data_IF_402667834500
#
_entry.id   IF_402667834500
#
_cell.length_a   1.000
_cell.length_b   1.000
_cell.length_c   1.000
_cell.angle_alpha   90.00
_cell.angle_beta   90.00
_cell.angle_gamma   90.00
#
_symmetry.space_group_name_H-M   'P 1'
#
loop_
_entity.id
_entity.type
_entity.pdbx_description
1 polymer ?
#
# COMPACT_ATOMS: atom_id res chain seq x y z
N UNK A 1 -103.68 -44.08 37.41
CA UNK A 1 -105.34 -44.20 38.01
C UNK A 1 -105.56 -42.75 39.02
N UNK A 2 -106.41 -42.24 38.91
CA UNK A 2 -106.96 -40.96 39.35
C UNK A 2 -107.82 -41.60 40.78
N UNK A 3 -107.25 -41.97 41.84
CA UNK A 3 -107.27 -42.48 43.13
C UNK A 3 -108.51 -40.75 43.87
N UNK A 4 -109.75 -41.00 44.25
CA UNK A 4 -110.36 -40.21 44.86
C UNK A 4 -111.54 -40.99 45.40
N UNK A 5 -111.82 -40.55 47.36
CA UNK A 5 -112.56 -41.08 47.78
C UNK A 5 -114.23 -40.66 46.91
N UNK A 6 -115.01 -41.60 47.36
CA UNK A 6 -116.47 -41.62 46.11
C UNK A 6 -117.15 -40.65 47.67
N UNK A 7 -117.67 -39.59 47.56
CA UNK A 7 -118.68 -39.26 47.21
C UNK A 7 -118.85 -38.26 46.07
N UNK A 8 -120.03 -39.09 45.51
CA UNK A 8 -120.88 -38.62 44.08
C UNK A 8 -121.16 -37.33 44.40
N UNK A 9 -120.77 -36.34 43.92
CA UNK A 9 -121.92 -35.31 43.64
C UNK A 9 -121.86 -34.98 41.69
N UNK A 10 -123.14 -35.28 41.27
CA UNK A 10 -123.58 -35.74 40.12
C UNK A 10 -123.39 -34.60 39.25
N UNK A 11 -122.18 -33.83 39.27
CA UNK A 11 -122.53 -32.46 38.08
C UNK A 11 -120.81 -32.04 38.61
N UNK A 12 -119.34 -32.59 38.14
CA UNK A 12 -118.88 -32.16 36.88
C UNK A 12 -117.78 -30.86 37.46
N UNK A 13 -117.81 -29.93 38.65
CA UNK A 13 -116.93 -29.36 39.16
C UNK A 13 -116.09 -29.66 39.99
N UNK A 14 -114.70 -29.26 40.06
CA UNK A 14 -113.46 -29.45 41.36
C UNK A 14 -112.94 -28.56 41.44
N UNK A 15 -113.85 -27.24 42.36
CA UNK A 15 -113.30 -26.07 42.42
C UNK A 15 -112.16 -26.37 44.28
N UNK A 16 -112.32 -26.89 44.67
CA UNK A 16 -112.56 -27.36 45.71
C UNK A 16 -111.54 -28.52 45.83
N UNK A 17 -110.69 -29.21 44.96
CA UNK A 17 -110.18 -30.36 45.02
C UNK A 17 -108.52 -30.08 44.30
N UNK A 18 -107.70 -29.72 45.08
CA UNK A 18 -106.52 -29.06 44.42
C UNK A 18 -105.59 -30.35 43.87
N UNK A 19 -105.76 -31.61 43.75
CA UNK A 19 -105.61 -32.93 43.11
C UNK A 19 -106.39 -33.34 41.99
N UNK A 20 -107.51 -33.08 41.63
CA UNK A 20 -108.45 -33.56 40.95
C UNK A 20 -109.07 -34.84 41.06
N UNK A 21 -109.75 -35.91 40.49
CA UNK A 21 -110.53 -36.94 40.99
C UNK A 21 -111.23 -37.79 39.16
N UNK A 22 -111.36 -38.89 39.63
CA UNK A 22 -111.83 -39.76 38.68
C UNK A 22 -112.94 -39.41 37.75
N UNK A 23 -113.78 -38.34 38.34
CA UNK A 23 -114.86 -37.55 37.73
C UNK A 23 -114.72 -35.77 37.73
N UNK A 24 -113.68 -35.38 37.54
CA UNK A 24 -113.24 -34.01 37.89
C UNK A 24 -112.51 -33.61 36.05
N UNK A 25 -113.14 -32.97 35.40
CA UNK A 25 -113.14 -32.72 34.10
C UNK A 25 -112.50 -31.23 34.19
N UNK A 26 -112.06 -30.39 33.31
CA UNK A 26 -111.96 -29.23 32.68
C UNK A 26 -112.79 -28.25 31.89
N UNK A 27 -112.81 -27.36 31.86
CA UNK A 27 -113.75 -26.27 31.22
C UNK A 27 -113.93 -26.45 29.60
N UNK A 28 -113.07 -27.83 29.07
CA UNK A 28 -112.96 -27.96 28.32
C UNK A 28 -113.13 -29.87 27.87
N UNK A 29 -113.78 -30.01 29.37
CA UNK A 29 -114.75 -31.55 29.23
C UNK A 29 -113.51 -33.01 29.50
N UNK A 30 -112.34 -32.75 30.05
CA UNK A 30 -110.78 -33.34 29.52
C UNK A 30 -111.24 -33.57 31.00
N UNK A 31 -110.96 -35.40 31.52
CA UNK A 31 -110.41 -35.56 32.94
C UNK A 31 -109.31 -34.88 33.31
N UNK A 32 -109.29 -34.00 34.51
CA UNK A 32 -108.19 -33.48 35.48
C UNK A 32 -108.15 -34.41 36.83
N UNK A 33 -106.40 -34.72 36.95
CA UNK A 33 -106.59 -35.36 38.13
C UNK A 33 -105.06 -35.14 38.39
N UNK A 34 -104.01 -35.19 39.51
CA UNK A 34 -103.20 -34.89 39.85
C UNK A 34 -102.58 -33.26 39.77
N UNK A 35 -101.66 -33.15 39.44
CA UNK A 35 -100.52 -32.03 39.85
C UNK A 35 -99.66 -31.44 41.03
N UNK A 36 -99.21 -30.58 40.88
CA UNK A 36 -97.92 -30.25 42.07
C UNK A 36 -98.43 -30.47 43.03
N UNK A 37 -97.84 -31.12 44.26
CA UNK A 37 -98.47 -30.81 45.77
C UNK A 37 -99.53 -32.15 46.08
N UNK A 38 -99.61 -33.50 44.94
CA UNK A 38 -100.12 -34.22 44.73
C UNK A 38 -99.87 -35.59 44.84
N UNK A 39 -100.20 -36.41 45.87
CA UNK A 39 -99.67 -37.88 46.42
C UNK A 39 -100.33 -38.92 45.43
N UNK A 40 -101.07 -38.97 44.02
CA UNK A 40 -101.61 -39.30 43.06
C UNK A 40 -100.84 -40.08 41.92
N UNK A 41 -100.99 -41.00 41.82
CA UNK A 41 -99.98 -42.36 40.55
C UNK A 41 -99.95 -41.06 39.25
N UNK A 42 -101.26 -40.46 39.28
CA UNK A 42 -100.67 -39.27 37.26
C UNK A 42 -99.63 -38.35 38.13
N UNK A 43 -99.62 -37.90 38.97
CA UNK A 43 -98.62 -36.58 39.39
C UNK A 43 -97.50 -37.59 39.77
N UNK A 44 -97.40 -38.57 40.62
CA UNK A 44 -96.17 -39.73 40.17
C UNK A 44 -95.50 -39.31 39.54
N UNK A 45 -96.21 -40.29 37.77
CA UNK A 45 -95.90 -40.41 36.49
C UNK A 45 -95.29 -39.24 35.68
N UNK A 46 -95.81 -37.76 36.06
CA UNK A 46 -95.58 -36.82 35.28
C UNK A 46 -94.19 -36.32 35.96
N UNK A 47 -94.36 -36.29 37.40
CA UNK A 47 -92.56 -36.08 38.30
C UNK A 47 -91.74 -36.90 37.52
N UNK A 48 -91.95 -38.15 37.65
CA UNK A 48 -90.78 -39.47 37.36
C UNK A 48 -90.67 -38.76 35.67
N UNK A 49 -91.32 -38.87 34.87
CA UNK A 49 -91.19 -38.41 33.52
C UNK A 49 -90.38 -36.94 33.44
N UNK A 50 -90.87 -35.92 34.47
CA UNK A 50 -89.72 -34.63 34.05
C UNK A 50 -88.57 -35.14 34.33
N UNK A 51 -88.57 -36.00 35.53
CA UNK A 51 -87.14 -36.45 36.12
C UNK A 51 -86.30 -36.87 35.31
N UNK A 52 -87.00 -38.09 34.17
CA UNK A 52 -85.94 -38.77 33.73
C UNK A 52 -85.81 -37.62 32.34
N UNK A 53 -86.66 -36.98 31.87
CA UNK A 53 -86.47 -35.76 30.93
C UNK A 53 -85.26 -35.11 31.48
N UNK A 54 -84.99 -34.10 32.15
CA UNK A 54 -83.97 -33.59 32.87
C UNK A 54 -82.53 -34.14 32.81
N UNK A 55 -82.54 -35.62 33.82
CA UNK A 55 -81.66 -36.69 33.69
C UNK A 55 -80.87 -36.89 32.01
N UNK A 56 -81.67 -36.90 31.07
CA UNK A 56 -81.52 -37.26 29.86
C UNK A 56 -81.00 -35.62 29.49
N UNK A 57 -81.49 -34.49 29.45
CA UNK A 57 -80.32 -33.31 28.77
C UNK A 57 -79.36 -33.06 29.42
N UNK A 58 -78.98 -33.48 30.89
CA UNK A 58 -77.98 -33.16 31.71
C UNK A 58 -77.01 -34.41 30.99
N UNK A 59 -77.64 -35.64 30.70
CA UNK A 59 -76.60 -36.56 30.29
C UNK A 59 -76.26 -36.40 28.92
N UNK A 60 -76.62 -35.71 27.72
CA UNK A 60 -76.34 -34.78 26.35
C UNK A 60 -74.85 -34.24 27.02
N UNK A 61 -75.75 -33.03 27.70
CA UNK A 61 -74.76 -32.05 28.03
C UNK A 61 -73.40 -32.53 28.89
N UNK A 62 -72.93 -33.54 29.35
CA UNK A 62 -72.18 -34.11 30.04
C UNK A 62 -71.57 -34.76 29.32
N UNK A 63 -72.18 -35.59 28.02
CA UNK A 63 -71.65 -36.39 26.58
C UNK A 63 -70.96 -35.00 25.53
N UNK A 64 -71.28 -34.02 25.76
CA UNK A 64 -70.79 -33.34 24.65
C UNK A 64 -69.58 -32.39 25.41
N UNK A 65 -69.55 -32.25 26.36
CA UNK A 65 -68.44 -31.47 27.17
C UNK A 65 -67.43 -32.21 27.58
N UNK A 66 -67.40 -34.14 27.62
CA UNK A 66 -66.53 -34.82 27.28
C UNK A 66 -66.05 -34.69 25.99
N UNK A 67 -66.52 -34.94 25.35
CA UNK A 67 -65.58 -34.89 23.98
C UNK A 67 -65.17 -33.51 23.66
N UNK A 68 -65.50 -32.69 23.81
CA UNK A 68 -64.72 -31.38 23.71
C UNK A 68 -62.94 -31.48 25.02
N UNK A 69 -63.10 -32.22 26.14
CA UNK A 69 -62.08 -32.40 26.83
C UNK A 69 -61.58 -33.12 26.01
N UNK A 70 -61.70 -34.45 25.36
CA UNK A 70 -60.77 -35.53 24.30
C UNK A 70 -59.80 -34.67 23.35
N UNK A 71 -60.90 -34.01 22.80
CA UNK A 71 -60.25 -33.27 21.59
C UNK A 71 -59.14 -32.08 21.90
N UNK A 72 -59.36 -31.72 22.98
CA UNK A 72 -58.47 -30.97 24.02
C UNK A 72 -57.41 -31.50 24.36
N UNK A 73 -57.37 -33.01 24.87
CA UNK A 73 -56.40 -33.72 25.18
C UNK A 73 -55.44 -34.20 24.14
N UNK A 74 -55.88 -34.58 22.54
CA UNK A 74 -55.69 -34.76 21.46
C UNK A 74 -54.40 -33.64 20.76
N UNK A 75 -55.21 -32.66 21.01
CA UNK A 75 -54.64 -31.12 20.46
C UNK A 75 -53.08 -30.81 21.68
N UNK A 76 -53.61 -31.13 23.12
CA UNK A 76 -52.60 -30.94 23.95
C UNK A 76 -51.41 -31.86 23.68
N UNK A 77 -51.35 -33.45 23.73
CA UNK A 77 -50.51 -34.38 23.32
C UNK A 77 -49.83 -33.98 21.98
N UNK A 78 -50.29 -33.76 21.00
CA UNK A 78 -49.37 -33.05 19.72
C UNK A 78 -48.51 -32.07 20.55
N UNK A 79 -48.91 -30.62 20.26
CA UNK A 79 -47.87 -29.71 21.52
C UNK A 79 -46.85 -29.70 22.03
N UNK A 80 -47.23 -31.03 22.73
CA UNK A 80 -46.43 -31.25 24.05
C UNK A 80 -45.45 -31.78 22.85
N UNK A 81 -45.57 -32.79 21.83
CA UNK A 81 -44.38 -33.44 21.37
C UNK A 81 -43.75 -32.73 20.42
N UNK A 82 -44.41 -31.31 19.69
CA UNK A 82 -43.59 -30.58 19.13
C UNK A 82 -43.07 -29.42 19.66
N UNK A 83 -43.52 -29.04 21.21
CA UNK A 83 -42.71 -28.70 21.65
C UNK A 83 -41.49 -29.07 22.55
N UNK A 84 -41.66 -30.71 22.49
CA UNK A 84 -40.28 -31.14 23.38
C UNK A 84 -39.18 -31.08 22.17
N UNK A 85 -39.89 -31.63 21.08
CA UNK A 85 -39.22 -31.30 19.72
C UNK A 85 -38.15 -30.20 19.75
N UNK A 86 -38.85 -29.12 19.60
CA UNK A 86 -38.10 -28.09 19.45
C UNK A 86 -37.02 -27.77 20.61
N UNK A 87 -37.47 -27.84 21.76
CA UNK A 87 -37.17 -27.58 23.20
C UNK A 87 -35.52 -28.40 22.96
N UNK A 88 -35.60 -29.88 22.32
CA UNK A 88 -34.48 -30.51 22.47
C UNK A 88 -33.45 -29.91 20.98
N UNK A 89 -33.92 -29.67 20.46
CA UNK A 89 -32.91 -29.32 18.91
C UNK A 89 -32.51 -28.17 19.86
N UNK A 90 -33.47 -26.83 20.28
CA UNK A 90 -32.84 -25.59 20.65
C UNK A 90 -31.89 -26.19 21.33
N UNK A 91 -31.95 -26.90 22.70
CA UNK A 91 -31.09 -27.41 23.47
C UNK A 91 -29.37 -28.19 22.75
N UNK A 92 -29.64 -28.31 21.75
CA UNK A 92 -28.54 -29.27 21.10
C UNK A 92 -27.84 -28.04 20.28
N UNK A 93 -28.41 -27.28 19.12
CA UNK A 93 -27.85 -25.88 18.99
C UNK A 93 -27.17 -24.93 19.72
N UNK A 94 -27.82 -24.99 21.36
CA UNK A 94 -27.40 -24.36 22.21
C UNK A 94 -26.00 -24.88 22.93
N UNK A 95 -25.72 -25.97 22.87
CA UNK A 95 -24.62 -26.78 23.23
C UNK A 95 -23.24 -27.06 22.29
N UNK A 96 -23.80 -26.58 20.67
CA UNK A 96 -22.74 -26.63 19.53
C UNK A 96 -22.51 -25.40 19.83
N UNK A 97 -22.77 -24.28 19.36
CA UNK A 97 -23.00 -22.85 20.00
C UNK A 97 -21.95 -22.45 21.54
N UNK A 98 -22.04 -23.35 22.23
CA UNK A 98 -21.42 -23.21 23.24
C UNK A 98 -19.72 -23.65 23.18
N UNK A 99 -19.67 -24.86 23.26
CA UNK A 99 -18.53 -25.63 21.80
C UNK A 99 -17.70 -24.76 20.86
N UNK A 100 -18.60 -24.74 20.25
CA UNK A 100 -17.72 -23.25 19.15
C UNK A 100 -17.06 -22.20 19.41
N UNK A 101 -17.83 -21.03 20.58
CA UNK A 101 -17.20 -20.47 21.36
C UNK A 101 -16.55 -20.28 22.48
N UNK A 102 -16.21 -21.64 22.84
CA UNK A 102 -15.02 -22.10 23.96
C UNK A 102 -14.12 -22.00 23.20
N UNK A 103 -14.12 -23.41 21.94
CA UNK A 103 -13.33 -23.28 21.05
C UNK A 103 -12.44 -21.89 20.30
N UNK A 104 -13.22 -21.06 20.06
CA UNK A 104 -12.92 -19.48 19.68
C UNK A 104 -12.34 -18.55 20.56
N UNK A 105 -12.90 -18.47 22.10
CA UNK A 105 -12.14 -18.15 23.23
C UNK A 105 -10.75 -18.66 23.06
N UNK A 106 -10.72 -19.61 23.07
CA UNK A 106 -9.12 -20.67 23.55
C UNK A 106 -8.51 -20.04 21.94
N UNK A 107 -8.87 -20.20 21.36
CA UNK A 107 -8.02 -19.71 19.98
C UNK A 107 -7.44 -18.37 20.13
N UNK A 108 -8.34 -17.38 20.62
CA UNK A 108 -8.37 -16.48 20.90
C UNK A 108 -7.19 -15.81 22.02
N UNK A 109 -7.32 -16.49 23.36
CA UNK A 109 -6.27 -16.52 24.42
C UNK A 109 -5.09 -16.64 24.08
N UNK A 110 -4.76 -17.64 23.04
CA UNK A 110 -3.47 -18.55 22.63
C UNK A 110 -2.90 -17.11 21.49
N UNK A 111 -3.74 -16.22 20.84
CA UNK A 111 -3.32 -15.72 19.84
C UNK A 111 -2.54 -14.54 20.63
N UNK A 112 -3.62 -13.83 21.68
CA UNK A 112 -2.83 -12.81 22.38
C UNK A 112 -2.02 -13.39 23.22
N UNK A 113 -1.51 -14.37 23.33
CA UNK A 113 -0.24 -14.91 24.41
C UNK A 113 0.74 -14.31 23.09
N UNK A 114 0.71 -15.47 22.09
CA UNK A 114 1.59 -14.95 20.99
C UNK A 114 1.70 -13.35 20.89
N UNK A 115 0.68 -12.68 20.79
CA UNK A 115 1.05 -11.09 20.58
C UNK A 115 2.16 -10.97 21.50
N UNK A 116 1.73 -11.41 23.25
CA UNK A 116 2.43 -10.86 24.57
C UNK A 116 3.92 -11.51 24.44
N UNK A 117 3.97 -12.80 23.66
CA UNK A 117 5.27 -12.82 23.86
C UNK A 117 6.25 -12.09 22.45
N UNK A 118 5.82 -11.88 21.72
CA UNK A 118 6.61 -11.72 20.41
C UNK A 118 6.45 -9.39 20.99
N UNK A 119 5.67 -8.88 21.80
CA UNK A 119 6.15 -7.79 21.83
C UNK A 119 6.91 -7.78 23.37
N UNK A 120 7.38 -8.95 24.13
CA UNK A 120 8.37 -9.10 24.77
C UNK A 120 9.83 -9.68 24.32
N UNK A 121 9.55 -9.60 23.09
CA UNK A 121 11.03 -9.83 22.43
C UNK A 121 11.64 -8.76 21.49
N UNK A 122 12.52 -8.64 21.95
CA UNK A 122 13.68 -7.15 21.76
C UNK A 122 13.76 -6.63 20.48
N UNK A 123 13.44 -5.85 20.10
CA UNK A 123 13.34 -5.13 18.83
C UNK A 123 12.34 -4.09 18.12
N UNK A 124 11.10 -4.44 18.77
CA UNK A 124 10.06 -3.58 17.96
C UNK A 124 10.41 -2.16 18.59
N UNK A 125 9.77 -1.24 17.90
CA UNK A 125 9.70 0.39 18.61
C UNK A 125 8.78 0.60 19.60
N UNK A 126 8.85 1.67 20.81
CA UNK A 126 8.00 1.42 21.77
C UNK A 126 6.75 1.91 21.25
N UNK A 127 6.42 2.96 20.31
CA UNK A 127 4.85 3.27 19.48
C UNK A 127 4.14 1.99 19.45
N UNK A 128 4.58 0.98 18.38
CA UNK A 128 4.06 0.32 17.70
C UNK A 128 3.50 -0.82 18.75
N UNK A 129 4.51 -0.66 19.29
CA UNK A 129 4.39 -1.97 20.54
C UNK A 129 2.68 -1.08 21.42
N UNK A 130 3.00 -0.05 21.73
CA UNK A 130 1.46 0.47 22.55
C UNK A 130 0.19 0.40 21.51
N UNK A 131 0.28 0.85 20.13
CA UNK A 131 -0.59 0.55 19.63
C UNK A 131 -1.34 -1.06 19.26
N UNK A 132 -0.52 -1.88 19.33
CA UNK A 132 -1.17 -3.10 19.45
C UNK A 132 -1.31 -3.59 20.44
N UNK A 133 -0.82 -3.21 22.05
CA UNK A 133 -1.07 -3.54 22.87
C UNK A 133 -2.86 -2.95 23.28
N UNK A 134 -2.78 -1.57 22.86
CA UNK A 134 -4.22 -0.88 23.21
C UNK A 134 -5.20 -1.83 22.50
N UNK A 135 -5.10 -2.47 21.04
CA UNK A 135 -5.90 -3.27 20.41
C UNK A 135 -6.01 -4.09 21.37
N UNK A 136 -5.23 -5.08 22.28
CA UNK A 136 -5.38 -6.00 22.63
C UNK A 136 -6.34 -5.93 23.56
N UNK A 137 -5.80 -4.98 24.87
CA UNK A 137 -6.47 -4.53 25.92
C UNK A 137 -8.29 -4.18 25.40
N UNK A 138 -8.18 -3.60 24.61
CA UNK A 138 -9.64 -3.26 23.91
C UNK A 138 -10.30 -4.86 23.51
N UNK A 139 -10.07 -5.87 23.45
CA UNK A 139 -10.44 -7.52 23.08
C UNK A 139 -11.45 -7.75 24.42
N UNK A 140 -12.77 -7.59 24.60
CA UNK A 140 -13.63 -8.03 25.40
C UNK A 140 -13.80 -9.50 25.31
N UNK A 141 -13.36 -10.52 25.79
CA UNK A 141 -14.52 -11.91 25.38
C UNK A 141 -15.44 -11.67 25.29
N UNK A 142 -16.28 -12.56 24.52
CA UNK A 142 -17.78 -12.08 23.88
C UNK A 142 -18.46 -13.17 25.26
N UNK A 143 -17.86 -14.20 25.13
CA UNK A 143 -18.92 -15.02 26.14
C UNK A 143 -18.20 -15.23 27.54
N UNK A 144 -19.13 -14.66 29.13
CA UNK A 144 -18.58 -15.06 30.17
C UNK A 144 -19.13 -17.32 30.08
N UNK A 145 -18.48 -17.75 30.52
CA UNK A 145 -18.91 -19.53 30.22
C UNK A 145 -20.54 -19.01 31.68
N UNK A 146 -20.47 -18.54 32.53
CA UNK A 146 -21.61 -18.54 33.55
C UNK A 146 -22.73 -18.22 32.55
N UNK A 147 -22.70 -17.10 31.68
CA UNK A 147 -24.16 -16.77 30.95
C UNK A 147 -24.59 -18.04 30.00
N UNK A 148 -23.46 -18.63 29.18
CA UNK A 148 -24.39 -19.92 28.30
C UNK A 148 -24.59 -21.09 29.52
N UNK A 149 -24.13 -21.49 30.25
CA UNK A 149 -24.18 -22.75 31.50
C UNK A 149 -25.66 -22.29 31.90
N UNK A 150 -25.81 -21.14 32.63
CA UNK A 150 -27.28 -20.82 32.73
C UNK A 150 -28.14 -20.75 31.84
N UNK A 151 -28.20 -20.59 30.29
CA UNK A 151 -29.26 -20.64 29.51
C UNK A 151 -29.36 -22.03 29.58
N UNK A 152 -28.45 -22.71 29.18
CA UNK A 152 -28.43 -23.78 29.20
C UNK A 152 -29.23 -25.20 30.26
N UNK A 153 -28.85 -24.35 31.76
CA UNK A 153 -29.27 -25.12 31.82
C UNK A 153 -30.93 -24.17 32.47
N UNK A 154 -31.60 -23.16 32.44
CA UNK A 154 -32.85 -22.59 32.27
C UNK A 154 -33.35 -23.49 31.29
N UNK A 155 -32.62 -24.00 29.76
CA UNK A 155 -33.61 -24.73 29.05
C UNK A 155 -34.03 -26.20 29.62
N UNK A 156 -32.97 -26.93 30.47
CA UNK A 156 -32.68 -28.20 31.07
C UNK A 156 -33.96 -28.15 32.44
N UNK A 157 -34.12 -27.08 32.57
CA UNK A 157 -34.89 -27.01 33.73
C UNK A 157 -36.52 -27.06 33.25
N UNK A 158 -36.52 -26.08 32.42
CA UNK A 158 -37.81 -25.76 31.82
C UNK A 158 -38.32 -26.91 31.19
N UNK A 159 -37.32 -27.95 30.70
CA UNK A 159 -37.26 -29.56 29.60
C UNK A 159 -37.67 -30.34 31.07
N UNK A 160 -37.14 -30.26 32.24
CA UNK A 160 -37.76 -30.94 33.49
C UNK A 160 -39.27 -31.09 33.95
N UNK A 161 -39.48 -29.55 33.49
CA UNK A 161 -41.24 -29.87 33.92
C UNK A 161 -41.66 -30.40 32.76
N UNK A 162 -41.51 -30.28 32.03
CA UNK A 162 -42.38 -30.95 30.56
C UNK A 162 -42.93 -32.34 30.92
N UNK A 163 -41.81 -33.48 31.64
CA UNK A 163 -42.26 -34.79 32.10
C UNK A 163 -43.78 -34.58 32.74
N UNK A 164 -43.57 -33.73 33.60
CA UNK A 164 -45.20 -33.48 34.71
C UNK A 164 -46.32 -33.25 33.89
N UNK A 165 -46.16 -32.74 32.77
CA UNK A 165 -47.59 -32.44 31.74
C UNK A 165 -47.59 -34.13 31.16
N UNK A 166 -46.95 -34.82 30.45
CA UNK A 166 -46.85 -36.53 30.63
C UNK A 166 -48.07 -37.19 31.60
N UNK A 167 -47.40 -36.72 33.13
CA UNK A 167 -47.55 -37.04 33.57
C UNK A 167 -49.37 -36.46 34.05
N UNK A 168 -50.00 -35.24 34.00
CA UNK A 168 -51.12 -34.49 33.85
C UNK A 168 -51.67 -34.93 32.73
N UNK A 169 -51.17 -35.54 31.67
CA UNK A 169 -51.78 -35.87 30.28
C UNK A 169 -52.50 -37.30 30.58
N UNK A 170 -51.88 -38.03 31.43
CA UNK A 170 -51.78 -39.32 32.04
C UNK A 170 -52.93 -39.28 32.88
N UNK A 171 -52.94 -38.74 34.21
CA UNK A 171 -54.13 -38.46 35.10
C UNK A 171 -55.06 -37.68 34.05
N UNK A 172 -55.30 -37.18 33.44
CA UNK A 172 -56.73 -36.32 32.80
C UNK A 172 -56.39 -37.18 32.00
N UNK A 173 -56.55 -38.20 31.10
CA UNK A 173 -56.86 -39.01 30.49
C UNK A 173 -57.79 -40.57 31.46
N UNK A 174 -57.08 -40.74 32.58
CA UNK A 174 -57.70 -41.46 33.52
C UNK A 174 -59.15 -40.95 33.90
N UNK A 175 -58.70 -39.86 34.28
CA UNK A 175 -59.92 -39.05 34.85
C UNK A 175 -61.04 -38.92 33.38
N UNK A 176 -60.37 -38.54 31.89
CA UNK A 176 -62.13 -39.04 30.95
C UNK A 176 -62.48 -40.33 31.07
N UNK A 177 -60.92 -41.23 31.08
CA UNK A 177 -61.91 -42.57 30.84
C UNK A 177 -62.74 -43.23 32.07
N UNK A 178 -62.45 -42.54 33.43
CA UNK A 178 -63.72 -42.70 34.30
C UNK A 178 -64.70 -42.08 34.09
N UNK A 179 -64.42 -40.80 33.68
CA UNK A 179 -65.97 -39.87 33.16
C UNK A 179 -66.87 -40.54 31.66
N UNK A 180 -66.05 -41.54 31.17
CA UNK A 180 -66.45 -41.98 30.47
C UNK A 180 -67.37 -43.09 30.84
N UNK A 181 -66.91 -44.29 31.37
CA UNK A 181 -67.17 -44.99 31.94
C UNK A 181 -68.29 -45.15 32.87
N UNK A 182 -68.83 -43.79 33.70
CA UNK A 182 -70.06 -43.17 34.48
C UNK A 182 -70.73 -42.85 33.73
N UNK A 183 -70.40 -42.39 32.21
CA UNK A 183 -71.23 -41.59 31.12
C UNK A 183 -72.08 -42.98 30.71
N UNK A 184 -71.49 -44.35 30.70
CA UNK A 184 -71.73 -45.26 29.56
C UNK A 184 -72.68 -45.90 30.75
N UNK A 185 -72.28 -45.91 32.06
CA UNK A 185 -73.17 -46.36 32.92
C UNK A 185 -74.33 -45.87 33.30
N UNK A 186 -74.43 -44.68 33.14
CA UNK A 186 -75.88 -43.23 32.83
C UNK A 186 -76.45 -43.71 31.54
N UNK A 187 -75.46 -44.11 31.15
CA UNK A 187 -76.42 -44.27 29.63
C UNK A 187 -77.59 -45.41 29.54
N UNK A 188 -76.56 -46.54 29.88
CA UNK A 188 -77.72 -48.07 30.79
C UNK A 188 -78.41 -47.96 31.28
N UNK A 189 -78.06 -47.08 32.73
CA UNK A 189 -79.44 -46.66 33.66
C UNK A 189 -80.24 -46.03 32.99
N UNK A 190 -80.05 -45.07 32.71
CA UNK A 190 -81.60 -44.22 31.73
C UNK A 190 -81.92 -45.60 30.19
N UNK A 191 -81.54 -46.18 29.77
CA UNK A 191 -82.05 -47.19 28.86
C UNK A 191 -82.78 -48.09 29.92
N UNK A 192 -82.91 -48.48 31.13
CA UNK A 192 -83.08 -49.50 32.39
C UNK A 192 -84.63 -48.75 33.21
N UNK A 193 -84.03 -47.06 32.82
CA UNK A 193 -85.28 -46.43 34.23
C UNK A 193 -86.25 -46.00 33.30
N UNK A 194 -86.77 -46.86 32.37
CA UNK A 194 -87.80 -46.87 31.63
C UNK A 194 -89.24 -47.36 32.79
N UNK A 195 -88.64 -47.60 33.77
CA UNK A 195 -89.59 -48.10 35.38
C UNK A 195 -89.03 -47.39 36.60
N UNK A 196 -88.50 -46.69 36.93
CA UNK A 196 -88.37 -46.58 38.40
C UNK A 196 -87.56 -45.17 38.62
N UNK A 197 -88.13 -44.51 40.25
CA UNK A 197 -87.22 -43.43 40.63
C UNK A 197 -85.69 -43.52 41.04
N UNK A 198 -85.51 -44.64 41.42
CA UNK A 198 -84.32 -45.08 42.10
C UNK A 198 -83.17 -44.93 41.10
N UNK A 199 -83.35 -45.80 39.60
CA UNK A 199 -82.46 -45.43 38.87
C UNK A 199 -82.31 -44.35 38.39
N UNK A 200 -83.32 -43.06 38.55
CA UNK A 200 -82.99 -41.65 37.67
C UNK A 200 -81.75 -41.17 39.74
N UNK A 201 -82.14 -41.24 40.65
CA UNK A 201 -81.16 -40.95 41.78
C UNK A 201 -80.08 -41.36 41.57
N UNK A 202 -79.46 -42.82 41.16
CA UNK A 202 -78.50 -43.15 40.57
C UNK A 202 -77.85 -42.35 39.42
N UNK A 203 -78.16 -42.39 38.43
CA UNK A 203 -77.96 -41.59 37.01
C UNK A 203 -77.69 -40.61 37.50
N UNK A 204 -78.02 -39.45 38.57
CA UNK A 204 -78.22 -37.94 39.00
C UNK A 204 -76.62 -38.39 39.48
N UNK A 205 -76.03 -39.29 40.83
CA UNK A 205 -75.13 -39.41 41.29
C UNK A 205 -73.50 -39.65 40.41
N UNK A 206 -74.22 -40.59 39.18
CA UNK A 206 -72.69 -41.20 37.88
C UNK A 206 -72.76 -39.83 37.21
N UNK A 207 -73.57 -39.10 37.20
CA UNK A 207 -73.53 -37.27 36.42
C UNK A 207 -72.86 -36.36 37.49
N UNK A 208 -72.80 -36.12 38.55
CA UNK A 208 -71.95 -35.39 39.40
C UNK A 208 -70.42 -36.23 39.84
N UNK A 209 -70.24 -37.12 39.56
CA UNK A 209 -69.04 -37.53 39.54
C UNK A 209 -68.29 -37.39 38.26
N UNK A 210 -68.92 -37.40 37.29
CA UNK A 210 -68.12 -37.33 35.74
C UNK A 210 -68.25 -35.40 35.41
N UNK A 211 -68.92 -34.75 36.25
CA UNK A 211 -68.97 -33.12 35.99
C UNK A 211 -68.00 -33.01 36.73
N UNK A 212 -67.51 -33.37 37.94
CA UNK A 212 -66.19 -33.02 38.78
C UNK A 212 -64.87 -33.74 38.41
N UNK A 213 -64.67 -35.20 37.97
CA UNK A 213 -63.49 -35.07 36.63
C UNK A 213 -63.76 -34.64 35.39
N UNK A 214 -64.43 -34.33 34.80
CA UNK A 214 -64.55 -33.50 33.48
C UNK A 214 -63.44 -31.81 34.11
N UNK A 215 -64.04 -31.18 35.09
CA UNK A 215 -63.87 -30.26 35.87
C UNK A 215 -62.53 -30.34 36.32
N UNK A 216 -61.69 -31.22 36.77
CA UNK A 216 -60.16 -31.24 36.83
C UNK A 216 -59.02 -31.93 35.70
N UNK A 217 -60.01 -32.41 35.00
CA UNK A 217 -59.44 -33.09 33.58
C UNK A 217 -59.16 -31.18 32.90
N UNK A 218 -60.44 -30.18 32.79
CA UNK A 218 -60.27 -28.55 32.55
C UNK A 218 -59.00 -28.53 33.06
N UNK A 219 -59.15 -28.35 34.28
CA UNK A 219 -57.88 -27.72 35.26
C UNK A 219 -56.63 -28.09 34.85
N UNK A 220 -56.29 -29.56 34.64
CA UNK A 220 -55.02 -29.82 34.46
C UNK A 220 -54.77 -29.69 32.98
N UNK A 221 -55.84 -29.98 32.04
CA UNK A 221 -55.07 -29.14 30.78
C UNK A 221 -55.10 -27.70 30.59
N UNK A 222 -55.39 -26.62 31.63
CA UNK A 222 -55.22 -25.50 31.46
C UNK A 222 -53.97 -25.65 32.08
N UNK A 223 -52.99 -25.75 32.82
CA UNK A 223 -51.91 -26.17 34.13
C UNK A 223 -50.94 -26.55 32.76
N UNK A 224 -51.30 -27.85 31.79
CA UNK A 224 -50.54 -28.04 30.81
C UNK A 224 -50.28 -27.15 29.58
N UNK A 225 -51.33 -26.13 29.18
CA UNK A 225 -51.39 -25.27 28.11
C UNK A 225 -50.32 -24.00 28.69
N UNK A 226 -50.33 -23.81 29.98
CA UNK A 226 -49.48 -22.37 30.52
C UNK A 226 -47.96 -22.80 30.48
N UNK A 227 -47.89 -23.94 31.10
CA UNK A 227 -46.55 -24.84 31.24
C UNK A 227 -45.78 -24.84 29.50
N UNK A 228 -46.82 -25.71 28.76
CA UNK A 228 -46.06 -25.73 27.61
C UNK A 228 -45.70 -24.06 26.60
N UNK A 229 -46.47 -22.86 26.91
CA UNK A 229 -46.38 -21.67 26.62
C UNK A 229 -45.75 -21.05 27.27
N UNK A 230 -44.96 -21.77 28.69
CA UNK A 230 -43.77 -20.93 29.36
C UNK A 230 -42.61 -21.78 28.93
N UNK A 231 -42.71 -22.85 28.25
CA UNK A 231 -41.38 -23.98 27.72
C UNK A 231 -41.17 -23.07 26.05
N UNK A 232 -42.05 -22.71 25.57
CA UNK A 232 -42.38 -22.17 24.59
C UNK A 232 -41.41 -20.77 24.08
N UNK A 233 -41.53 -19.99 25.10
CA UNK A 233 -40.98 -19.13 25.62
C UNK A 233 -39.82 -18.74 26.04
N UNK A 234 -39.41 -19.46 26.72
CA UNK A 234 -37.74 -20.23 26.85
C UNK A 234 -36.94 -20.03 26.30
N UNK A 235 -37.58 -21.02 25.35
CA UNK A 235 -36.59 -22.16 23.94
C UNK A 235 -36.69 -20.68 22.79
N UNK A 236 -37.79 -20.08 22.87
CA UNK A 236 -37.39 -18.98 22.24
C UNK A 236 -36.50 -17.59 22.64
N UNK A 237 -36.38 -17.06 24.03
CA UNK A 237 -35.59 -16.26 24.36
C UNK A 237 -34.11 -17.21 24.24
N UNK A 238 -33.74 -17.84 24.62
CA UNK A 238 -32.46 -18.84 24.04
C UNK A 238 -32.02 -18.37 23.07
N UNK A 239 -33.28 -19.07 21.68
CA UNK A 239 -33.01 -19.10 20.37
C UNK A 239 -32.06 -17.42 19.99
N UNK A 240 -32.77 -16.10 20.55
CA UNK A 240 -32.59 -14.80 20.09
C UNK A 240 -31.24 -14.36 21.24
N UNK A 241 -31.28 -14.70 22.36
CA UNK A 241 -29.75 -15.07 23.12
C UNK A 241 -28.31 -15.66 22.37
N UNK A 242 -28.67 -16.92 21.69
CA UNK A 242 -27.61 -17.45 21.19
C UNK A 242 -27.04 -16.42 19.83
N UNK A 243 -28.66 -16.34 19.24
CA UNK A 243 -27.96 -15.15 17.96
C UNK A 243 -27.00 -13.65 18.17
N UNK A 244 -27.72 -13.31 19.28
CA UNK A 244 -26.96 -11.97 19.95
C UNK A 244 -25.73 -12.07 20.32
N UNK A 245 -25.25 -13.64 20.76
CA UNK A 245 -24.12 -13.97 21.36
C UNK A 245 -23.41 -14.20 19.90
N UNK A 246 -23.78 -15.15 18.99
CA UNK A 246 -23.31 -15.15 17.55
C UNK A 246 -22.76 -14.02 17.20
N UNK A 247 -23.38 -12.98 17.45
CA UNK A 247 -23.36 -11.78 16.31
C UNK A 247 -21.49 -10.67 17.01
N UNK A 248 -21.99 -10.98 18.50
CA UNK A 248 -21.11 -10.65 18.98
C UNK A 248 -19.12 -11.35 18.54
N UNK A 249 -19.47 -12.80 19.07
CA UNK A 249 -18.63 -13.94 18.02
C UNK A 249 -17.87 -13.40 17.32
N UNK A 250 -18.62 -12.89 16.25
CA UNK A 250 -18.41 -12.41 14.60
C UNK A 250 -17.45 -11.02 14.73
N UNK A 251 -18.09 -10.01 15.40
CA UNK A 251 -17.81 -8.63 15.80
C UNK A 251 -16.52 -9.00 16.01
N UNK A 252 -16.04 -9.56 17.49
CA UNK A 252 -14.78 -10.19 18.00
C UNK A 252 -13.79 -10.88 16.91
N UNK A 253 -14.24 -11.63 16.18
CA UNK A 253 -13.54 -12.52 15.41
C UNK A 253 -13.14 -11.39 14.47
N UNK A 254 -13.34 -10.33 13.43
CA UNK A 254 -13.46 -9.57 12.65
C UNK A 254 -12.42 -8.70 13.31
N UNK A 255 -12.19 -8.32 14.46
CA UNK A 255 -11.24 -7.16 15.00
C UNK A 255 -10.07 -8.16 15.78
N UNK A 256 -10.34 -9.13 15.97
CA UNK A 256 -8.86 -10.31 15.55
C UNK A 256 -8.29 -10.46 14.81
N UNK A 257 -8.48 -10.67 13.55
CA UNK A 257 -7.86 -10.69 11.93
C UNK A 257 -7.60 -9.58 11.72
N UNK A 258 -8.24 -8.38 11.99
CA UNK A 258 -7.84 -6.63 12.04
C UNK A 258 -6.10 -6.74 12.57
N UNK A 259 -6.60 -7.16 13.99
CA UNK A 259 -5.16 -6.80 15.14
C UNK A 259 -4.19 -7.95 14.57
N UNK A 260 -4.61 -9.73 14.10
CA UNK A 260 -3.56 -10.07 13.70
C UNK A 260 -2.88 -9.71 12.03
N UNK A 261 -3.84 -8.72 11.14
CA UNK A 261 -2.85 -8.40 10.22
C UNK A 261 -2.08 -7.09 10.61
N UNK A 262 -1.97 -6.39 11.76
CA UNK A 262 -1.18 -5.18 12.13
C UNK A 262 -0.20 -5.91 12.74
N UNK A 263 -0.24 -7.36 13.92
CA UNK A 263 0.59 -8.09 14.19
C UNK A 263 1.85 -8.67 13.55
N UNK A 264 0.86 -8.74 11.77
CA UNK A 264 2.09 -9.56 11.06
C UNK A 264 3.27 -7.95 10.33
N UNK A 265 2.35 -7.09 10.36
CA UNK A 265 2.92 -5.96 10.16
C UNK A 265 4.08 -5.48 10.80
N UNK A 266 3.68 -5.31 12.01
CA UNK A 266 4.83 -5.23 12.96
C UNK A 266 6.16 -6.04 12.88
N UNK A 267 5.93 -7.17 13.08
CA UNK A 267 6.61 -8.09 12.95
C UNK A 267 7.68 -7.76 11.70
N UNK A 268 7.04 -7.86 10.52
CA UNK A 268 7.82 -7.16 8.59
C UNK A 268 9.04 -6.18 9.09
N UNK A 269 7.80 -4.99 10.09
CA UNK A 269 8.89 -3.71 10.07
C UNK A 269 9.96 -4.36 11.66
N UNK A 270 9.74 -4.75 12.57
CA UNK A 270 10.92 -5.25 13.56
C UNK A 270 11.78 -5.77 12.72
N UNK A 271 11.75 -6.54 11.91
CA UNK A 271 12.72 -7.54 11.12
C UNK A 271 13.50 -6.51 10.30
N UNK A 272 12.82 -5.86 9.65
CA UNK A 272 13.82 -4.37 9.02
C UNK A 272 14.10 -4.24 9.91
N UNK A 273 13.80 -3.28 10.56
CA UNK A 273 14.85 -2.51 11.77
C UNK A 273 16.08 -3.47 12.34
N UNK A 274 16.15 -4.87 12.47
CA UNK A 274 16.60 -5.21 13.15
C UNK A 274 17.83 -5.60 12.05
N UNK A 275 17.85 -5.89 10.67
CA UNK A 275 18.82 -5.46 9.77
C UNK A 275 19.25 -4.15 9.81
N UNK A 276 18.36 -3.27 9.74
CA UNK A 276 18.92 -2.03 9.34
C UNK A 276 19.98 -1.39 10.52
N UNK A 277 19.74 -1.82 12.08
CA UNK A 277 20.50 -1.79 13.23
C UNK A 277 21.82 -2.98 12.60
N UNK A 278 21.90 -4.13 12.46
CA UNK A 278 23.47 -4.76 11.75
C UNK A 278 23.83 -3.89 10.78
N UNK A 279 23.79 -3.73 9.61
CA UNK A 279 23.98 -2.57 9.11
C UNK A 279 24.96 -1.41 9.97
N UNK A 280 23.67 -1.18 10.25
CA UNK A 280 24.47 0.25 10.68
C UNK A 280 25.78 0.09 11.92
N UNK A 281 25.85 -0.86 12.55
CA UNK A 281 26.52 -1.56 13.26
C UNK A 281 28.12 -2.14 12.66
N UNK A 282 28.03 -2.53 11.58
CA UNK A 282 28.89 -2.54 10.53
C UNK A 282 29.77 -1.33 10.37
N UNK A 283 28.77 -0.59 9.56
CA UNK A 283 29.48 1.01 9.37
C UNK A 283 30.17 1.26 10.65
N UNK A 284 29.30 1.18 11.63
CA UNK A 284 30.16 1.97 12.78
C UNK A 284 31.62 1.51 12.72
N UNK A 285 31.73 0.11 13.29
CA UNK A 285 32.71 -0.78 13.22
C UNK A 285 33.81 -0.46 11.73
N UNK A 286 33.44 -0.06 11.25
CA UNK A 286 34.07 0.04 9.84
C UNK A 286 34.56 1.32 10.17
N UNK A 287 33.80 2.44 9.93
CA UNK A 287 34.67 3.97 10.41
C UNK A 287 35.14 3.93 11.74
N UNK A 288 35.27 3.21 12.62
CA UNK A 288 36.06 3.20 13.77
C UNK A 288 38.01 2.28 13.47
N UNK A 289 37.28 1.26 12.55
CA UNK A 289 38.66 0.80 12.37
C UNK A 289 39.39 1.98 11.25
N UNK A 290 38.72 2.99 10.70
CA UNK A 290 39.31 3.41 9.74
C UNK A 290 40.52 4.67 10.20
N UNK A 291 39.28 5.29 10.87
CA UNK A 291 39.86 6.30 12.18
C UNK A 291 40.80 6.12 12.82
N UNK A 292 41.34 4.56 13.35
CA UNK A 292 42.74 3.94 13.99
C UNK A 292 43.45 4.10 12.98
N UNK A 293 43.45 3.66 11.47
CA UNK A 293 44.42 3.60 10.21
C UNK A 293 44.81 4.90 10.44
N UNK A 294 43.94 6.09 10.13
CA UNK A 294 44.17 6.91 10.15
C UNK A 294 44.57 7.70 11.08
N UNK A 295 44.82 7.34 12.45
CA UNK A 295 45.24 8.07 13.78
C UNK A 295 46.87 7.38 13.61
N UNK A 296 47.13 6.17 12.61
CA UNK A 296 47.83 5.54 13.25
C UNK A 296 49.46 6.54 12.08
N UNK A 297 48.44 6.68 10.93
CA UNK A 297 49.42 7.58 9.94
C UNK A 297 49.22 8.77 9.92
N UNK A 298 48.55 9.54 11.21
CA UNK A 298 49.23 10.55 11.09
C UNK A 298 49.95 10.70 12.28
N UNK A 299 49.92 9.99 12.88
CA UNK A 299 51.38 9.48 13.97
C UNK A 299 52.45 9.17 13.38
N UNK A 300 52.58 8.61 12.35
CA UNK A 300 53.86 8.37 11.77
C UNK A 300 54.55 9.50 10.21
N UNK A 301 53.43 10.52 9.84
CA UNK A 301 53.72 11.91 9.61
C UNK A 301 54.37 12.04 10.56
N UNK A 302 53.51 12.67 11.74
CA UNK A 302 54.17 13.85 12.97
C UNK A 302 55.53 13.20 12.86
N UNK A 303 55.81 12.06 13.20
CA UNK A 303 56.84 11.71 13.57
C UNK A 303 58.43 11.92 12.52
N UNK A 304 57.81 11.99 11.00
CA UNK A 304 58.65 12.30 10.13
C UNK A 304 58.95 13.70 10.13
N UNK A 305 57.75 14.03 10.04
CA UNK A 305 57.97 16.14 10.29
C UNK A 305 59.09 16.44 11.36
N UNK A 306 58.90 15.71 12.90
CA UNK A 306 59.58 15.68 13.65
C UNK A 306 61.14 15.64 13.28
N UNK A 307 61.30 14.89 12.86
CA UNK A 307 62.69 13.82 11.99
C UNK A 307 62.82 14.85 11.00
N UNK A 308 62.31 16.11 10.21
CA UNK A 308 62.59 17.09 9.35
C UNK A 308 63.20 18.16 9.63
N UNK A 309 62.24 18.28 10.62
CA UNK A 309 62.50 19.58 11.86
C UNK A 309 64.08 19.43 12.16
N UNK A 310 64.34 18.25 12.72
CA UNK A 310 65.74 18.10 13.37
C UNK A 310 67.04 18.31 12.49
N UNK A 311 66.61 17.64 11.44
CA UNK A 311 66.95 17.75 10.67
C UNK A 311 67.90 18.71 9.49
N UNK A 312 66.91 20.17 9.66
CA UNK A 312 66.70 21.68 9.11
C UNK A 312 67.58 21.92 10.40
N UNK A 313 67.23 21.73 11.91
CA UNK A 313 67.72 22.23 12.87
C UNK A 313 69.21 22.28 12.59
N UNK A 314 69.66 20.88 12.41
CA UNK A 314 71.26 20.54 12.59
C UNK A 314 71.54 21.31 11.67
N UNK A 315 71.32 21.39 10.27
CA UNK A 315 71.82 22.08 9.35
C UNK A 315 71.88 23.14 9.32
N UNK A 316 71.35 23.76 10.49
CA UNK A 316 71.71 25.25 11.03
C UNK A 316 72.86 25.24 12.11
N UNK A 317 73.15 24.12 12.56
CA UNK A 317 74.07 24.01 14.19
C UNK A 317 76.12 23.54 13.55
N UNK A 318 76.06 22.89 12.69
CA UNK A 318 77.25 22.60 12.08
C UNK A 318 77.68 22.39 10.56
N UNK A 319 76.52 23.24 9.43
CA UNK A 319 77.28 23.38 8.26
C UNK A 319 76.17 24.88 7.80
N UNK A 320 77.56 25.77 8.34
CA UNK A 320 76.99 27.10 7.71
C UNK A 320 75.84 27.64 6.96
N UNK A 321 74.85 27.98 8.13
CA UNK A 321 73.39 27.98 7.51
C UNK A 321 72.89 28.69 6.54
N UNK A 322 71.47 28.80 5.86
CA UNK A 322 70.97 29.44 5.21
C UNK A 322 71.38 30.74 4.46
N UNK A 323 72.00 31.37 5.61
CA UNK A 323 72.74 32.83 5.47
C UNK A 323 74.12 32.68 4.24
N UNK A 324 74.59 32.02 4.17
CA UNK A 324 75.74 31.50 3.12
C UNK A 324 75.24 31.48 1.74
N UNK A 325 74.05 30.51 1.82
CA UNK A 325 73.95 30.28 0.24
C UNK A 325 72.94 31.33 -0.01
N UNK A 326 72.21 31.91 0.59
CA UNK A 326 71.86 33.62 0.58
C UNK A 326 72.55 34.29 -0.52
N UNK A 327 73.74 34.56 0.75
CA UNK A 327 74.80 35.65 0.31
C UNK A 327 75.04 35.08 -1.38
N UNK A 328 75.90 34.21 -1.21
CA UNK A 328 76.55 33.14 -2.60
C UNK A 328 75.55 33.67 -3.51
N UNK A 329 74.22 33.27 -3.23
CA UNK A 329 73.00 33.89 -4.90
C UNK A 329 73.26 35.41 -5.07
N UNK A 330 73.43 35.61 -4.09
CA UNK A 330 73.54 37.36 -4.09
C UNK A 330 74.86 38.30 -4.78
N UNK A 331 75.88 37.57 -4.27
CA UNK A 331 76.74 38.00 -5.40
C UNK A 331 77.30 37.19 -6.86
N UNK A 332 76.56 35.88 -7.14
CA UNK A 332 76.51 35.28 -8.20
C UNK A 332 75.86 36.81 -9.21
N UNK A 333 74.87 37.18 -8.55
CA UNK A 333 73.80 37.92 -9.74
C UNK A 333 74.77 39.05 -9.28
N UNK A 334 75.68 39.52 -8.59
CA UNK A 334 76.37 40.63 -8.96
C UNK A 334 77.00 40.91 -9.99
N UNK A 335 77.86 39.71 -10.02
CA UNK A 335 78.94 39.36 -11.01
C UNK A 335 78.15 39.49 -12.55
N UNK A 336 77.69 38.49 -12.51
CA UNK A 336 76.14 38.12 -13.61
C UNK A 336 75.72 40.17 -14.55
N UNK A 337 75.30 41.11 -13.66
CA UNK A 337 75.06 42.27 -14.12
C UNK A 337 75.72 42.98 -14.34
N UNK A 338 77.40 42.83 -13.57
CA UNK A 338 78.77 43.53 -14.10
C UNK A 338 79.35 42.53 -15.27
N UNK A 339 79.10 41.76 -15.76
CA UNK A 339 79.42 41.35 -16.98
C UNK A 339 78.56 41.36 -18.26
N UNK A 340 77.06 41.74 -17.60
CA UNK A 340 76.14 42.20 -18.66
C UNK A 340 76.45 43.39 -19.11
N UNK A 341 76.84 44.23 -18.39
CA UNK A 341 77.00 45.79 -18.71
C UNK A 341 78.13 45.89 -19.21
N UNK A 342 79.15 45.29 -19.22
CA UNK A 342 80.76 45.03 -19.69
C UNK A 342 80.35 44.82 -21.44
N UNK A 343 79.73 43.75 -21.38
CA UNK A 343 79.20 43.46 -22.86
C UNK A 343 78.26 44.69 -23.59
N UNK A 344 77.66 45.02 -22.90
CA UNK A 344 76.43 45.95 -23.27
C UNK A 344 77.66 47.50 -23.92
N UNK A 345 78.56 47.51 -23.24
CA UNK A 345 79.45 48.28 -23.27
C UNK A 345 81.05 48.12 -24.43
N UNK A 346 80.92 47.11 -24.93
CA UNK A 346 81.68 46.19 -25.97
C UNK A 346 80.55 46.48 -27.20
N UNK A 347 79.48 46.01 -26.90
CA UNK A 347 78.22 46.63 -27.89
C UNK A 347 78.49 47.54 -28.85
N UNK A 348 78.00 48.60 -28.06
CA UNK A 348 78.44 50.31 -28.49
C UNK A 348 79.44 50.66 -29.08
N UNK A 349 80.96 49.88 -28.45
CA UNK A 349 82.03 50.73 -29.03
C UNK A 349 82.17 49.71 -30.49
N UNK A 350 81.22 48.04 -30.84
CA UNK A 350 81.21 47.81 -31.93
C UNK A 350 80.74 48.71 -33.18
N UNK A 351 79.62 49.26 -32.57
CA UNK A 351 78.25 49.59 -33.61
C UNK A 351 79.16 50.99 -34.31
N UNK A 352 79.67 51.60 -32.70
CA UNK A 352 81.07 53.45 -33.25
C UNK A 352 81.70 52.40 -34.70
N UNK A 353 82.33 51.47 -34.55
CA UNK A 353 83.43 51.02 -35.01
C UNK A 353 82.88 50.77 -36.87
N UNK A 354 81.70 50.08 -36.45
CA UNK A 354 80.52 49.68 -38.08
C UNK A 354 80.53 50.96 -38.71
N UNK A 355 79.77 52.21 -37.91
CA UNK A 355 79.62 52.84 -38.55
C UNK A 355 80.97 53.92 -39.19
N UNK A 356 82.45 53.52 -38.52
CA UNK A 356 83.16 54.52 -39.15
C UNK A 356 83.46 53.43 -40.77
N UNK A 357 83.81 51.86 -40.47
CA UNK A 357 83.99 51.26 -41.48
C UNK A 357 82.83 51.64 -42.92
N UNK A 358 81.44 51.30 -42.70
CA UNK A 358 80.91 51.85 -43.54
C UNK A 358 80.76 53.44 -43.97
N UNK A 359 81.27 54.68 -43.34
CA UNK A 359 81.79 55.79 -43.81
C UNK A 359 83.01 56.19 -44.86
N UNK A 360 83.66 54.84 -44.61
CA UNK A 360 85.02 55.03 -45.03
C UNK A 360 84.95 54.35 -46.29
N UNK A 361 84.03 53.43 -46.35
CA UNK A 361 83.08 51.85 -47.55
C UNK A 361 82.83 53.15 -48.68
N UNK A 362 82.08 54.10 -48.30
CA UNK A 362 81.52 55.05 -48.64
C UNK A 362 82.01 55.87 -49.43
N UNK A 363 83.38 56.36 -48.59
CA UNK A 363 84.59 57.32 -49.22
C UNK A 363 85.29 56.87 -50.05
N UNK A 364 85.56 55.24 -49.96
CA UNK A 364 86.03 54.65 -51.21
C UNK A 364 86.06 54.49 -52.15
N UNK A 365 84.24 54.20 -52.26
CA UNK A 365 83.16 54.18 -53.33
C UNK A 365 83.72 55.26 -54.09
N UNK A 366 83.46 56.42 -53.99
CA UNK A 366 83.90 58.05 -54.19
C UNK A 366 84.52 58.32 -54.88
N UNK A 367 85.85 57.99 -54.14
CA UNK A 367 86.98 57.98 -54.46
C UNK A 367 87.75 57.01 -55.95
N UNK A 368 86.61 55.78 -56.03
CA UNK A 368 86.73 55.20 -57.27
C UNK A 368 86.05 55.62 -58.31
N UNK A 369 84.91 56.11 -58.24
CA UNK A 369 83.87 56.75 -59.41
C UNK A 369 84.82 58.15 -59.75
N UNK A 370 85.90 58.64 -59.05
CA UNK A 370 86.61 60.12 -58.91
C UNK A 370 87.64 59.31 -60.03
N UNK A 371 88.08 58.26 -59.89
CA UNK A 371 89.61 57.83 -60.21
C UNK A 371 88.89 57.28 -61.74
N UNK A 372 87.89 56.66 -62.01
CA UNK A 372 87.25 55.98 -62.95
C UNK A 372 86.85 57.34 -64.38
N UNK A 373 86.24 58.65 -63.72
CA UNK A 373 86.07 59.31 -64.41
C UNK A 373 87.51 60.26 -64.89
N UNK A 374 88.77 60.90 -64.48
CA UNK A 374 89.60 60.72 -64.34
C UNK A 374 90.37 60.14 -65.49
N UNK A 375 90.28 58.31 -65.65
CA UNK A 375 90.62 58.01 -66.45
C UNK A 375 90.29 58.27 -67.46
N UNK A 376 88.75 58.10 -67.88
CA UNK A 376 88.22 58.28 -69.30
C UNK A 376 88.65 59.99 -69.87
N UNK A 377 89.01 60.95 -69.24
CA UNK A 377 89.41 62.17 -69.92
C UNK A 377 91.05 61.58 -69.82
N UNK A 378 91.84 61.04 -68.97
CA UNK A 378 93.17 61.46 -69.30
C UNK A 378 93.22 60.45 -70.73
N UNK A 379 92.41 58.74 -71.16
CA UNK A 379 91.59 58.33 -72.23
C UNK A 379 91.59 59.44 -73.49
N UNK A 380 90.51 60.01 -73.17
CA UNK A 380 90.21 60.96 -74.45
C UNK A 380 91.08 61.92 -74.77
N UNK A 381 92.11 62.72 -73.29
CA UNK A 381 93.69 63.33 -74.30
C UNK A 381 94.19 62.48 -74.80
N UNK A 382 94.57 61.35 -74.49
CA UNK A 382 95.40 60.55 -75.08
C UNK A 382 95.37 60.32 -76.50
N UNK A 383 94.15 60.12 -76.77
CA UNK A 383 93.84 59.30 -78.15
C UNK A 383 93.87 61.00 -78.76
N UNK A 384 93.26 62.10 -78.25
CA UNK A 384 93.33 63.61 -79.13
C UNK A 384 95.02 63.78 -79.74
N UNK A 385 95.63 63.61 -78.80
CA UNK A 385 96.93 63.94 -79.00
C UNK A 385 97.78 62.79 -79.99
N UNK A 386 96.91 61.64 -79.81
CA UNK A 386 97.45 60.59 -81.08
C UNK A 386 97.12 60.42 -82.61
N UNK A 387 95.73 61.73 -82.22
CA UNK A 387 95.60 61.56 -83.69
C UNK A 387 95.83 62.95 -84.26
N UNK A 388 96.39 64.24 -83.09
CA UNK A 388 97.59 65.35 -83.74
C UNK A 388 98.49 64.89 -84.14
N UNK A 389 99.33 63.68 -83.51
CA UNK A 389 100.74 63.50 -84.25
C UNK A 389 100.60 62.72 -85.65
N UNK A 390 99.25 61.75 -85.64
CA UNK A 390 99.55 61.29 -86.93
C UNK A 390 99.07 62.47 -87.96
N UNK A 391 98.66 63.67 -87.81
CA UNK A 391 98.16 64.56 -89.08
C UNK A 391 99.87 65.08 -88.96
N UNK A 392 100.37 65.50 -87.76
CA UNK A 392 101.44 66.07 -88.34
C UNK A 392 102.89 64.94 -88.37
N UNK A 393 102.73 63.60 -88.47
CA UNK A 393 104.01 62.46 -89.33
C UNK A 393 103.28 62.60 -90.52
N UNK A 394 101.66 62.64 -90.65
CA UNK A 394 101.34 63.02 -92.57
C UNK A 394 102.27 63.82 -93.18
N UNK A 395 102.20 65.14 -92.19
CA UNK A 395 102.69 66.17 -93.11
C UNK A 395 104.16 66.37 -93.57
N UNK A 396 105.05 65.52 -92.37
CA UNK A 396 106.62 65.30 -92.42
C UNK A 396 106.91 64.06 -93.85
N UNK A 397 106.20 63.40 -94.00
CA UNK A 397 106.10 62.40 -94.98
C UNK A 397 106.20 62.85 -96.12
N UNK A 398 105.69 63.79 -96.03
CA UNK A 398 105.56 65.04 -97.89
C UNK A 398 107.11 65.75 -97.97
N UNK A 399 107.66 66.60 -96.82
CA UNK A 399 109.13 67.22 -97.31
C UNK A 399 110.29 66.14 -97.04
N UNK A 400 109.95 64.85 -97.14
CA UNK A 400 111.72 64.18 -97.01
C UNK A 400 111.36 63.57 -98.74
N UNK A 401 111.15 63.49 -99.33
CA UNK A 401 110.98 63.35 -100.93
C UNK A 401 111.78 64.40 -101.35
N UNK A 402 112.08 65.26 -101.43
CA UNK A 402 112.28 66.80 -102.11
C UNK A 402 113.98 66.47 -102.34
N UNK A 403 114.69 66.44 -101.40
CA UNK A 403 116.10 66.92 -100.75
C UNK A 403 117.11 65.89 -101.33
N UNK A 404 117.04 64.75 -101.76
CA UNK A 404 118.12 63.60 -102.08
C UNK A 404 118.26 63.13 -103.45
N UNK A 405 118.05 64.44 -103.97
CA UNK A 405 117.96 64.61 -105.77
C UNK A 405 119.31 65.33 -106.25
N UNK A 406 120.49 65.58 -105.47
CA UNK A 406 121.60 66.11 -106.24
C UNK A 406 122.61 65.11 -106.26
N UNK A 407 122.66 63.59 -106.63
CA UNK A 407 124.08 62.91 -106.46
C UNK A 407 123.99 62.25 -107.19
N UNK A 408 125.40 61.98 -107.65
CA UNK A 408 126.39 61.23 -108.27
C UNK A 408 126.08 60.91 -110.07
N UNK A 409 127.40 61.09 -110.83
CA UNK A 409 127.25 61.14 -111.75
C UNK A 409 129.01 60.53 -112.31
N UNK A 410 129.25 59.79 -111.91
CA UNK A 410 130.21 59.08 -112.67
C UNK A 410 130.61 57.61 -112.03
N UNK A 411 130.60 56.29 -112.40
CA UNK A 411 130.80 55.86 -114.07
C UNK A 411 130.03 54.49 -114.05
N UNK A 412 129.63 53.73 -114.92
CA UNK A 412 129.60 52.22 -115.79
C UNK A 412 129.07 52.47 -117.12
N UNK A 413 130.24 52.83 -118.10
CA UNK A 413 130.26 51.82 -119.32
C UNK A 413 130.10 50.49 -119.11
N UNK A 414 129.48 49.71 -119.78
CA UNK A 414 129.73 48.61 -121.30
C UNK A 414 129.03 47.76 -121.38
N UNK A 415 127.38 47.82 -122.58
CA UNK A 415 127.75 47.66 -123.82
C UNK A 415 126.75 47.77 -124.31
N UNK A 416 127.08 48.25 -125.93
CA UNK A 416 126.42 48.60 -126.92
C UNK A 416 125.11 47.91 -127.57
N UNK A 417 123.97 48.14 -127.99
CA UNK A 417 123.99 49.78 -128.99
C UNK A 417 122.44 49.90 -129.69
N UNK A 418 122.01 51.58 -129.80
CA UNK A 418 121.88 51.80 -130.85
C UNK A 418 120.34 52.60 -130.91
N UNK A 419 120.31 54.20 -131.10
CA UNK A 419 119.53 55.16 -131.04
C UNK A 419 118.47 56.16 -130.19
N UNK A 420 119.52 56.88 -129.86
CA UNK A 420 119.07 58.51 -130.38
C UNK A 420 117.63 58.45 -130.92
N UNK A 421 116.78 59.99 -130.58
CA UNK A 421 117.43 60.93 -129.59
C UNK A 421 115.73 61.78 -128.73
N UNK A 422 116.21 62.77 -128.00
CA UNK A 422 115.51 63.76 -127.98
C UNK A 422 114.85 64.30 -127.06
N UNK A 423 114.94 65.73 -126.05
CA UNK A 423 114.42 66.30 -125.13
C UNK A 423 113.41 67.57 -125.78
N UNK A 424 113.26 68.63 -125.04
CA UNK A 424 112.72 68.56 -123.52
C UNK A 424 111.47 70.13 -123.97
N UNK A 425 110.64 70.20 -122.73
CA UNK A 425 110.43 71.16 -122.07
C UNK A 425 108.77 71.49 -121.14
N UNK A 426 108.96 72.24 -120.04
CA UNK A 426 109.00 72.28 -118.64
C UNK A 426 107.99 73.19 -118.35
N UNK A 427 107.09 72.09 -117.43
CA UNK A 427 105.51 72.80 -116.92
C UNK A 427 105.55 72.95 -115.63
N UNK A 428 104.97 74.40 -115.58
CA UNK A 428 105.03 74.74 -114.07
C UNK A 428 103.76 75.19 -113.43
N UNK A 429 102.60 74.32 -113.85
CA UNK A 429 101.84 73.65 -112.91
C UNK A 429 102.55 73.37 -111.39
N UNK A 430 103.53 72.49 -111.39
CA UNK A 430 104.09 72.51 -109.90
C UNK A 430 104.38 73.77 -109.25
N UNK A 431 104.48 74.73 -109.38
CA UNK A 431 104.92 75.70 -108.45
C UNK A 431 103.66 76.39 -107.46
N UNK A 432 102.65 76.12 -108.39
CA UNK A 432 100.96 76.62 -107.57
C UNK A 432 100.46 75.56 -106.07
N UNK A 433 100.72 74.49 -106.82
CA UNK A 433 100.80 73.17 -105.95
C UNK A 433 101.27 73.27 -104.57
N UNK A 434 103.21 73.91 -104.62
CA UNK A 434 103.77 73.86 -103.63
C UNK A 434 103.46 75.13 -102.63
N UNK A 435 102.90 75.77 -103.11
CA UNK A 435 101.92 77.04 -101.91
C UNK A 435 100.87 76.90 -101.12
N UNK A 436 100.32 76.08 -102.01
CA UNK A 436 98.67 75.41 -101.18
C UNK A 436 98.59 74.73 -99.87
N UNK A 437 99.90 73.36 -99.79
CA UNK A 437 100.42 73.05 -98.88
C UNK A 437 100.55 73.43 -97.65
N UNK A 438 101.87 74.54 -97.98
CA UNK A 438 101.76 75.05 -97.03
C UNK A 438 101.00 75.54 -95.88
N UNK A 439 99.72 76.14 -96.04
CA UNK A 439 98.25 76.91 -95.71
C UNK A 439 97.69 75.90 -95.12
N UNK A 440 97.87 74.74 -95.24
CA UNK A 440 96.53 73.10 -94.73
C UNK A 440 97.61 72.26 -93.88
N UNK A 441 98.86 72.41 -93.01
CA UNK A 441 99.71 71.60 -92.48
C UNK A 441 99.96 72.37 -91.16
#
# INVERSE_FOLDING_TARGET
VCGGHSNASVNGSCPDSRCGGAGCRDDQGNRVCGGEGCNGTVSSSVAALNHARNVTDSLNAANEELQDVVRKLQNIASITQDVKNQAMNTLEKAQKKKDYFENNNKKLKDFIKKIKDFLTEEGADPESIEKVALQVLSITLPVNRTTLDKMIMQIKDSLSNLPNIEGITNQTSQHISKAKELLDKAKDAKQRAEGVKDAANNTRQALDVSEKAIEKARTALKEANENLNSTRNATAEVEERLRQLEDKQMDVMMRLNNLSMGVEALRNKTEQNREMAKDAKALANNATHLASSVEQSLNDTEKRYRELQMKVDSLGGEAGGLNTINQRAMDIKKEADNLLNKAKSGIRQLQKLENKFKNNEQRIQRQRMELDELKENATMVRDEIREQVQKYSNCLKWTRRESVSYTTQERTSETRAKRLPAAPEVDVLSEMQASLVMLVC
#
